data_IF_645771011750
#
_entry.id   IF_645771011750
#
_cell.length_a   1.000
_cell.length_b   1.000
_cell.length_c   1.000
_cell.angle_alpha   90.00
_cell.angle_beta   90.00
_cell.angle_gamma   90.00
#
_symmetry.space_group_name_H-M   'P 1'
#
loop_
_entity.id
_entity.type
_entity.pdbx_description
1 polymer ?
#
# COMPACT_ATOMS: atom_id res chain seq x y z
N UNK A 1 -1.44 -13.21 -2.75
CA UNK A 1 0.07 -12.75 -2.47
C UNK A 1 0.43 -11.85 -0.87
N UNK A 2 0.90 -12.36 0.03
CA UNK A 2 1.52 -12.00 1.06
C UNK A 2 1.64 -10.09 1.44
N UNK A 3 3.17 -10.53 0.23
CA UNK A 3 3.34 -8.87 0.03
C UNK A 3 2.34 -7.72 -0.05
N UNK A 4 1.49 -8.03 -1.02
CA UNK A 4 0.39 -7.22 -1.95
C UNK A 4 -0.37 -6.72 -0.93
N UNK A 5 -0.83 -7.83 -0.25
CA UNK A 5 -1.67 -7.69 1.28
C UNK A 5 -0.98 -6.58 1.99
N UNK A 6 0.17 -6.92 2.33
CA UNK A 6 0.98 -6.02 3.37
C UNK A 6 0.96 -4.40 3.15
N UNK A 7 1.07 -4.01 1.64
CA UNK A 7 0.91 -2.86 0.96
C UNK A 7 -0.26 -1.99 0.66
N UNK A 8 -1.30 -3.07 0.57
CA UNK A 8 -2.52 -2.62 1.34
C UNK A 8 -3.03 -2.15 2.39
N UNK A 9 -2.55 -3.23 3.47
CA UNK A 9 -3.00 -2.69 4.62
C UNK A 9 -2.90 -1.52 5.89
N UNK A 10 -1.21 -1.53 4.91
CA UNK A 10 0.11 -0.23 5.35
C UNK A 10 -0.71 1.25 4.73
N UNK A 11 -1.45 1.04 3.73
CA UNK A 11 -1.96 1.98 2.78
C UNK A 11 -3.24 2.50 3.26
N UNK A 12 -4.14 1.50 3.77
CA UNK A 12 -4.97 1.81 4.54
C UNK A 12 -5.08 2.15 6.08
N UNK A 13 -3.94 1.69 6.81
CA UNK A 13 -3.81 2.05 8.46
C UNK A 13 -3.43 3.68 7.85
N UNK A 14 -2.70 4.43 6.75
CA UNK A 14 -2.13 5.58 6.61
C UNK A 14 -3.46 6.57 6.88
N UNK A 15 -4.42 5.58 6.13
CA UNK A 15 -6.25 6.58 5.85
C UNK A 15 -6.43 6.61 7.01
N UNK A 16 -6.22 5.32 8.33
CA UNK A 16 -7.24 5.23 9.17
C UNK A 16 -6.06 6.40 10.57
N UNK A 17 -5.11 5.93 10.27
CA UNK A 17 -4.29 6.93 11.14
C UNK A 17 -4.61 8.54 10.85
N UNK A 18 -5.15 9.19 9.69
CA UNK A 18 -5.47 10.30 9.09
C UNK A 18 -7.01 10.42 9.71
N UNK A 19 -7.74 9.89 9.85
CA UNK A 19 -9.56 9.97 10.03
C UNK A 19 -10.09 9.39 8.92
N UNK A 20 -10.30 8.97 8.19
CA UNK A 20 -10.26 8.89 7.06
C UNK A 20 -10.53 6.92 6.96
N UNK A 21 -11.81 6.87 6.11
CA UNK A 21 -12.51 5.24 5.72
C UNK A 21 -12.79 5.14 4.37
N UNK A 22 -12.10 3.98 3.69
CA UNK A 22 -12.33 3.91 2.50
C UNK A 22 -13.80 2.50 2.29
N UNK A 23 -14.77 2.91 1.84
CA UNK A 23 -15.87 1.88 1.69
C UNK A 23 -15.36 0.70 1.21
N UNK A 24 -15.35 -0.44 2.12
CA UNK A 24 -14.61 -1.88 0.90
C UNK A 24 -15.68 -2.05 -0.27
N UNK A 25 -16.95 -2.12 -0.30
CA UNK A 25 -18.08 -2.20 -1.47
C UNK A 25 -17.57 -1.10 -2.21
N UNK A 26 -17.15 0.19 -2.65
CA UNK A 26 -16.63 0.72 -3.34
C UNK A 26 -15.72 0.71 -4.34
N UNK A 27 -16.21 0.94 -5.94
CA UNK A 27 -14.64 0.10 -6.75
C UNK A 27 -13.72 1.01 -6.42
N UNK A 28 -12.54 0.83 -6.59
CA UNK A 28 -11.28 1.44 -6.40
C UNK A 28 -10.49 1.97 -4.83
N UNK A 29 -11.45 1.28 -4.28
CA UNK A 29 -10.68 1.60 -2.50
C UNK A 29 -9.12 1.40 -2.35
N UNK A 30 -8.76 0.56 -2.89
CA UNK A 30 -6.93 -0.08 -3.35
C UNK A 30 -6.25 1.17 -3.95
N UNK A 31 -7.16 1.88 -5.02
CA UNK A 31 -6.13 3.04 -5.59
C UNK A 31 -6.18 3.71 -4.72
N UNK A 32 -7.34 4.35 -4.44
CA UNK A 32 -7.31 5.60 -3.58
C UNK A 32 -6.07 5.26 -2.27
N UNK A 33 -6.51 4.18 -1.37
CA UNK A 33 -5.58 4.14 -0.94
C UNK A 33 -4.01 4.34 -0.83
N UNK A 34 -3.72 3.64 -2.15
CA UNK A 34 -2.30 3.62 -2.48
C UNK A 34 -1.94 5.55 -2.97
N UNK A 35 -2.85 6.07 -3.53
CA UNK A 35 -2.60 7.24 -4.17
C UNK A 35 -2.69 8.72 -3.66
N UNK A 36 -3.01 7.93 -2.07
CA UNK A 36 -2.98 8.86 -1.11
C UNK A 36 -1.73 8.66 -0.27
N UNK A 37 -1.12 8.00 -0.61
CA UNK A 37 0.20 8.03 0.60
C UNK A 37 0.66 9.11 0.65
N UNK A 38 0.91 9.63 -0.63
CA UNK A 38 1.54 11.08 -0.18
C UNK A 38 1.25 12.23 1.18
N UNK A 39 -0.12 12.17 0.97
CA UNK A 39 -0.53 12.76 1.80
C UNK A 39 -1.13 12.17 3.14
N UNK A 40 -1.07 10.68 3.55
CA UNK A 40 -1.60 10.50 4.68
C UNK A 40 0.05 10.11 5.50
N UNK A 41 1.01 9.81 4.81
CA UNK A 41 2.20 9.21 5.45
C UNK A 41 3.16 10.04 5.14
N UNK A 42 3.07 11.14 4.13
CA UNK A 42 4.32 11.21 3.58
C UNK A 42 4.97 10.64 2.73
N UNK A 43 4.72 9.66 1.96
CA UNK A 43 5.51 8.67 0.87
C UNK A 43 5.65 9.63 -0.28
N UNK A 44 7.47 9.37 -0.73
CA UNK A 44 7.08 10.00 -1.66
C UNK A 44 6.75 9.88 -3.37
N UNK A 45 6.08 10.86 -3.49
CA UNK A 45 5.41 10.90 -4.77
C UNK A 45 5.85 10.10 -5.81
N UNK A 46 7.28 10.23 -6.54
CA UNK A 46 7.60 8.85 -7.21
C UNK A 46 7.63 7.51 -7.23
N UNK A 47 7.26 7.42 -5.33
CA UNK A 47 7.21 5.50 -5.36
C UNK A 47 5.90 5.44 -4.68
N UNK A 48 5.00 6.38 -5.31
CA UNK A 48 3.66 6.23 -5.43
C UNK A 48 3.48 5.20 -6.57
N UNK A 49 4.11 4.95 -8.16
CA UNK A 49 3.90 4.84 -9.09
C UNK A 49 4.52 2.88 -9.01
N UNK A 50 5.73 3.14 -8.48
CA UNK A 50 5.82 1.35 -8.08
C UNK A 50 4.57 1.24 -7.47
N UNK A 51 4.42 1.28 -6.66
CA UNK A 51 2.91 0.52 -5.82
C UNK A 51 1.58 0.13 -6.84
N UNK A 52 1.02 1.53 -7.58
CA UNK A 52 0.05 1.16 -8.54
C UNK A 52 0.18 0.45 -9.34
N UNK A 53 1.08 0.48 -10.09
CA UNK A 53 2.10 -0.77 -10.94
C UNK A 53 1.32 -1.91 -10.67
N UNK A 54 1.36 -2.53 -9.08
CA UNK A 54 1.62 -3.44 -8.42
C UNK A 54 0.16 -3.91 -8.37
N UNK A 55 -0.60 -2.76 -8.00
CA UNK A 55 -2.04 -3.06 -7.98
C UNK A 55 -2.50 -3.26 -9.26
N UNK A 56 -2.42 -3.03 -10.15
CA UNK A 56 -2.62 -3.32 -11.59
C UNK A 56 -2.38 -4.37 -12.10
N UNK A 57 -1.12 -4.69 -11.65
CA UNK A 57 -0.75 -6.46 -12.45
C UNK A 57 -1.25 -7.05 -11.68
N UNK A 58 -1.51 -6.65 -10.53
CA UNK A 58 -2.17 -7.54 -9.42
C UNK A 58 -3.61 -8.24 -10.33
N UNK A 59 -4.46 -6.98 -10.67
CA UNK A 59 -5.76 -7.23 -10.89
C UNK A 59 -6.03 -7.91 -12.49
N UNK A 60 -4.43 -7.86 -13.34
CA UNK A 60 -4.67 -8.08 -14.71
C UNK A 60 -4.23 -10.14 -14.21
N UNK A 61 -3.54 -9.91 -13.91
CA UNK A 61 -3.01 -11.71 -12.98
C UNK A 61 -4.54 -12.03 -12.51
N UNK A 62 -5.30 -11.69 -11.83
CA UNK A 62 -6.51 -11.79 -11.39
C UNK A 62 -7.57 -12.61 -12.46
N UNK A 63 -7.53 -11.48 -13.65
CA UNK A 63 -8.47 -11.65 -14.45
C UNK A 63 -8.46 -12.79 -15.47
N UNK A 64 -6.55 -12.46 -15.92
CA UNK A 64 -6.16 -13.70 -17.11
C UNK A 64 -5.65 -14.85 -16.56
N UNK A 65 -5.54 -15.26 -15.51
CA UNK A 65 -4.92 -16.30 -14.98
C UNK A 65 -3.25 -16.66 -15.10
N UNK A 66 -2.74 -15.16 -15.47
CA UNK A 66 -1.65 -15.37 -15.40
C UNK A 66 -0.68 -15.73 -14.10
N UNK A 67 0.93 -16.39 -14.12
CA UNK A 67 1.29 -16.50 -13.06
C UNK A 67 2.12 -15.03 -13.02
N UNK A 68 2.45 -14.61 -11.64
CA UNK A 68 3.08 -13.47 -11.20
C UNK A 68 4.47 -14.24 -11.16
N UNK A 69 5.23 -13.35 -12.17
CA UNK A 69 6.50 -13.29 -12.06
C UNK A 69 7.90 -12.97 -11.36
N UNK A 70 8.73 -13.89 -10.91
CA UNK A 70 9.54 -14.10 -10.15
C UNK A 70 10.09 -12.16 -9.84
N UNK A 71 10.47 -11.79 -10.63
CA UNK A 71 10.55 -10.10 -10.13
C UNK A 71 9.70 -9.54 -9.92
N UNK A 72 8.64 -9.66 -10.30
CA UNK A 72 7.05 -8.53 -9.89
C UNK A 72 6.92 -9.42 -7.85
N UNK A 73 7.31 -10.31 -7.86
CA UNK A 73 7.26 -11.35 -6.60
C UNK A 73 8.36 -10.08 -5.92
N UNK A 74 9.20 -10.14 -6.47
CA UNK A 74 10.73 -9.52 -5.50
C UNK A 74 10.24 -7.92 -5.41
N UNK A 75 10.18 -7.68 -6.30
CA UNK A 75 9.83 -5.57 -6.37
C UNK A 75 8.47 -5.35 -5.25
N UNK A 76 7.83 -6.09 -5.34
CA UNK A 76 6.71 -6.40 -4.52
C UNK A 76 7.04 -6.08 -2.74
N UNK A 77 7.94 -7.49 -2.31
CA UNK A 77 8.14 -7.33 -1.42
C UNK A 77 8.99 -6.76 -0.81
N UNK A 78 10.19 -5.92 -1.94
CA UNK A 78 10.66 -4.81 -1.47
C UNK A 78 10.01 -3.37 -0.99
N UNK A 79 9.07 -3.45 -1.62
CA UNK A 79 8.04 -2.26 -1.66
C UNK A 79 7.73 -2.44 -0.48
N UNK A 80 6.73 -3.23 0.07
CA UNK A 80 6.02 -3.48 1.06
C UNK A 80 7.07 -3.87 2.68
N UNK A 81 8.12 -4.00 1.94
CA UNK A 81 9.32 -3.37 3.70
C UNK A 81 9.37 -2.35 3.58
N UNK A 82 9.91 -1.64 2.51
CA UNK A 82 9.61 -0.49 2.52
C UNK A 82 8.92 0.80 2.91
N UNK A 83 7.59 0.38 2.94
CA UNK A 83 6.76 1.22 3.30
C UNK A 83 6.36 0.42 4.59
N UNK A 84 7.01 -0.75 4.94
CA UNK A 84 6.51 -0.97 6.52
C UNK A 84 7.08 0.10 7.36
N UNK A 85 8.44 -0.14 6.60
CA UNK A 85 9.39 0.98 7.56
C UNK A 85 9.25 2.40 7.99
N UNK A 86 8.70 3.02 6.92
CA UNK A 86 8.12 4.38 6.52
C UNK A 86 6.86 4.28 7.50
N UNK A 87 5.72 3.77 7.36
CA UNK A 87 4.68 3.94 8.08
C UNK A 87 5.05 4.13 9.43
N UNK A 88 5.46 2.66 9.69
CA UNK A 88 6.04 2.39 11.41
C UNK A 88 7.11 4.10 11.65
N UNK A 89 8.01 4.53 11.00
CA UNK A 89 8.71 5.64 11.42
C UNK A 89 7.33 7.09 11.88
N UNK A 90 6.65 6.92 10.50
CA UNK A 90 5.75 8.15 10.22
C UNK A 90 4.49 8.19 12.09
N UNK A 91 4.37 6.17 12.33
CA UNK A 91 3.29 6.49 13.43
C UNK A 91 4.04 6.91 14.75
N UNK A 92 5.50 6.65 14.81
CA UNK A 92 6.10 6.46 16.43
C UNK A 92 6.16 8.65 16.23
N UNK A 93 6.16 9.54 15.33
CA UNK A 93 6.61 10.66 15.41
C UNK A 93 5.19 11.20 15.48
N UNK A 94 4.03 10.79 14.82
CA UNK A 94 2.70 11.25 14.59
C UNK A 94 1.68 10.42 15.26
N UNK A 95 1.64 9.44 16.19
CA UNK A 95 0.91 8.75 16.37
C UNK A 95 1.25 7.95 17.48
N UNK A 96 2.09 7.92 18.52
CA UNK A 96 2.80 7.11 19.26
C UNK A 96 2.04 5.85 20.21
N UNK A 97 0.64 6.84 20.19
CA UNK A 97 -0.15 5.98 20.84
C UNK A 97 -0.75 4.87 20.46
N UNK A 98 -0.60 4.70 19.16
CA UNK A 98 -0.60 3.51 17.96
C UNK A 98 -0.03 2.83 18.26
N UNK A 99 1.15 2.83 18.55
CA UNK A 99 1.99 1.47 19.07
C UNK A 99 2.33 1.11 20.45
N UNK A 100 1.47 1.82 21.37
CA UNK A 100 1.84 1.08 22.37
C UNK A 100 0.93 -0.09 23.27
#
# INVERSE_FOLDING_TARGET
DAAYKAIMQLAMLGLMANGYRTLKSKPGHHQTAIQTLALTVQWPSEKIWPLDALRKQRNLTDYSGDLVSQAAVGSCRSNAMALLAHVHAWLLAQRPHWLD
#
